data_IF_488528699830
#
_entry.id   IF_488528699830
#
_cell.length_a   1.000
_cell.length_b   1.000
_cell.length_c   1.000
_cell.angle_alpha   90.00
_cell.angle_beta   90.00
_cell.angle_gamma   90.00
#
_symmetry.space_group_name_H-M   'P 1'
#
loop_
_entity.id
_entity.type
_entity.pdbx_description
1 polymer ?
#
# COMPACT_ATOMS: atom_id res chain seq x y z
N UNK A 1 -16.68 20.04 32.51
CA UNK A 1 -16.11 19.57 31.04
C UNK A 1 -15.21 18.37 30.72
N UNK A 2 -15.93 17.86 29.58
CA UNK A 2 -15.10 16.51 29.20
C UNK A 2 -13.96 16.35 28.97
N UNK A 3 -12.74 15.80 29.31
CA UNK A 3 -11.40 15.93 29.18
C UNK A 3 -11.85 15.06 27.57
N UNK A 4 -11.35 15.84 26.66
CA UNK A 4 -11.12 15.12 25.29
C UNK A 4 -9.65 15.16 25.51
N UNK A 5 -9.83 13.41 25.96
CA UNK A 5 -8.46 12.41 26.22
C UNK A 5 -7.58 12.51 24.44
N UNK A 6 -6.73 13.20 24.22
CA UNK A 6 -6.66 13.28 23.13
C UNK A 6 -5.79 11.91 22.37
N UNK A 7 -7.44 11.34 21.30
CA UNK A 7 -6.86 9.88 20.90
C UNK A 7 -5.64 9.87 19.70
N UNK A 8 -4.75 11.15 19.32
CA UNK A 8 -4.30 11.55 18.08
C UNK A 8 -2.72 11.87 18.72
N UNK A 9 -1.84 10.65 18.61
CA UNK A 9 -0.55 11.26 18.86
C UNK A 9 -0.03 12.25 17.96
N UNK A 10 0.16 13.44 18.22
CA UNK A 10 1.02 14.35 17.54
C UNK A 10 2.18 14.78 16.92
N UNK A 11 3.17 13.15 17.58
CA UNK A 11 4.60 13.41 17.50
C UNK A 11 4.71 12.68 16.01
N UNK A 12 3.92 12.80 15.27
CA UNK A 12 4.13 12.09 13.42
C UNK A 12 3.26 12.23 13.12
N UNK A 13 2.99 13.19 12.05
CA UNK A 13 1.53 13.55 11.41
C UNK A 13 2.22 12.63 10.06
N UNK A 14 0.17 12.59 9.82
CA UNK A 14 0.26 11.62 8.23
C UNK A 14 0.82 12.59 7.33
N UNK A 15 1.55 11.89 6.66
CA UNK A 15 2.79 12.15 5.60
C UNK A 15 2.29 11.48 4.34
N UNK A 16 1.20 12.67 3.42
CA UNK A 16 0.92 12.45 1.97
C UNK A 16 2.04 12.01 0.68
N UNK A 17 3.24 12.58 0.99
CA UNK A 17 4.31 12.34 0.21
C UNK A 17 4.67 11.14 0.35
N UNK A 18 4.27 10.33 1.94
CA UNK A 18 4.77 9.01 2.15
C UNK A 18 4.31 8.05 1.21
N UNK A 19 2.85 8.38 1.53
CA UNK A 19 1.75 7.27 0.70
C UNK A 19 1.78 7.93 -0.84
N UNK A 20 2.20 8.54 -1.01
CA UNK A 20 2.38 8.90 -2.52
C UNK A 20 3.74 7.76 -3.16
N UNK A 21 5.19 7.65 -2.01
CA UNK A 21 5.95 7.06 -2.47
C UNK A 21 5.48 5.24 -2.66
N UNK A 22 4.64 5.37 -1.95
CA UNK A 22 3.92 3.95 -1.42
C UNK A 22 3.33 3.61 -2.50
N UNK A 23 2.35 4.02 -2.90
CA UNK A 23 1.37 4.21 -4.17
C UNK A 23 2.61 3.88 -5.36
N UNK A 24 3.98 4.73 -5.27
CA UNK A 24 4.58 4.55 -6.24
C UNK A 24 5.25 3.70 -6.65
N UNK A 25 5.79 2.63 -5.67
CA UNK A 25 6.12 1.72 -4.90
C UNK A 25 5.28 0.08 -5.74
N UNK A 26 4.00 0.27 -4.80
CA UNK A 26 3.07 -0.78 -5.40
C UNK A 26 2.42 -0.80 -6.34
N UNK A 27 2.50 0.40 -7.58
CA UNK A 27 2.14 0.57 -8.79
C UNK A 27 3.38 -0.08 -9.87
N UNK A 28 4.58 0.22 -9.32
CA UNK A 28 6.02 -0.38 -10.21
C UNK A 28 5.61 -2.11 -9.52
N UNK A 29 5.70 -3.02 -8.45
CA UNK A 29 5.26 -3.52 -8.07
C UNK A 29 4.12 -4.80 -9.21
N UNK A 30 2.87 -3.98 -8.82
CA UNK A 30 1.47 -3.87 -10.42
C UNK A 30 2.13 -4.11 -11.61
N UNK A 31 3.20 -3.31 -12.21
CA UNK A 31 3.86 -3.06 -13.40
C UNK A 31 5.09 -4.60 -13.69
N UNK A 32 5.58 -4.74 -12.69
CA UNK A 32 6.28 -6.17 -12.57
C UNK A 32 5.28 -7.17 -13.10
N UNK A 33 4.49 -7.27 -12.46
CA UNK A 33 3.34 -8.43 -12.21
C UNK A 33 2.91 -8.52 -13.91
N UNK A 34 2.18 -7.25 -14.31
CA UNK A 34 1.73 -6.98 -15.21
C UNK A 34 2.60 -7.41 -16.77
N UNK A 35 3.76 -7.02 -16.54
CA UNK A 35 5.24 -7.62 -17.46
C UNK A 35 4.89 -8.86 -17.83
N UNK A 36 5.45 -9.24 -16.39
CA UNK A 36 5.49 -10.99 -15.77
C UNK A 36 3.82 -12.11 -16.85
N UNK A 37 2.89 -11.43 -16.29
CA UNK A 37 1.89 -12.06 -17.31
C UNK A 37 1.75 -11.89 -18.25
N UNK A 38 2.40 -10.39 -19.08
CA UNK A 38 2.18 -10.03 -20.62
C UNK A 38 2.83 -11.47 -21.39
N UNK A 39 4.24 -11.46 -20.94
CA UNK A 39 4.98 -12.57 -21.36
C UNK A 39 4.73 -14.11 -21.70
N UNK A 40 3.82 -14.47 -20.21
CA UNK A 40 2.82 -15.72 -20.32
C UNK A 40 1.94 -15.29 -21.57
N UNK A 41 1.16 -14.47 -21.76
CA UNK A 41 -0.25 -14.49 -22.60
C UNK A 41 0.49 -14.03 -24.06
N UNK A 42 1.82 -13.11 -24.16
CA UNK A 42 2.48 -13.72 -25.90
C UNK A 42 2.81 -14.55 -26.09
N UNK A 43 2.89 -15.53 -25.28
CA UNK A 43 3.40 -16.80 -25.73
C UNK A 43 2.17 -18.19 -25.34
N UNK A 44 1.23 -17.73 -25.14
CA UNK A 44 0.01 -18.66 -25.26
C UNK A 44 -0.61 -18.63 -26.66
N UNK A 45 -1.15 -19.39 -27.02
CA UNK A 45 -2.20 -19.39 -28.35
C UNK A 45 -3.91 -18.94 -27.72
N UNK A 46 -4.21 -17.92 -27.04
CA UNK A 46 -5.03 -17.13 -26.73
C UNK A 46 -5.20 -15.89 -27.58
N UNK A 47 -6.08 -15.73 -28.50
CA UNK A 47 -6.33 -14.94 -29.09
C UNK A 47 -7.59 -13.75 -27.66
N UNK A 48 -6.59 -12.69 -27.57
CA UNK A 48 -7.40 -11.81 -26.66
C UNK A 48 -7.41 -10.61 -27.43
N UNK A 49 -8.56 -9.71 -27.61
CA UNK A 49 -8.73 -8.40 -27.70
C UNK A 49 -7.82 -7.66 -27.21
N UNK A 50 -6.77 -6.35 -28.02
CA UNK A 50 -5.96 -5.69 -27.33
C UNK A 50 -6.08 -4.88 -26.63
N UNK A 51 -7.93 -4.27 -26.91
CA UNK A 51 -8.53 -3.70 -25.84
C UNK A 51 -8.62 -3.85 -24.09
N UNK A 52 -9.05 -5.32 -24.33
CA UNK A 52 -9.23 -5.83 -23.02
C UNK A 52 -8.37 -6.25 -22.93
N UNK A 53 -7.18 -6.29 -23.05
CA UNK A 53 -5.79 -6.98 -22.51
C UNK A 53 -4.86 -5.56 -21.72
N UNK A 54 -4.93 -4.32 -22.34
CA UNK A 54 -4.71 -3.03 -21.90
C UNK A 54 -5.59 -3.29 -20.67
N UNK A 55 -6.70 -3.13 -20.83
CA UNK A 55 -7.51 -2.63 -19.16
C UNK A 55 -7.26 -3.38 -18.11
N UNK A 56 -6.91 -5.09 -18.70
CA UNK A 56 -6.35 -6.13 -17.49
C UNK A 56 -5.20 -5.72 -16.81
N UNK A 57 -4.24 -5.09 -18.25
CA UNK A 57 -2.88 -4.66 -17.20
C UNK A 57 -3.06 -3.49 -16.27
N UNK A 58 -3.70 -2.61 -16.66
CA UNK A 58 -4.14 -0.92 -16.13
C UNK A 58 -4.68 -1.12 -15.02
N UNK A 59 -5.33 -2.35 -15.23
CA UNK A 59 -6.46 -2.84 -13.63
C UNK A 59 -5.32 -3.73 -12.55
N UNK A 60 -4.65 -3.98 -12.83
CA UNK A 60 -3.47 -4.68 -12.22
C UNK A 60 -2.32 -3.66 -11.23
N UNK A 61 -1.89 -2.90 -12.39
CA UNK A 61 -0.98 -1.61 -12.21
C UNK A 61 -1.48 -1.09 -11.26
N UNK A 62 -2.86 -0.39 -11.81
CA UNK A 62 -3.59 0.76 -10.01
C UNK A 62 -4.02 -0.09 -9.04
N UNK A 63 -4.24 -1.41 -9.19
CA UNK A 63 -4.56 -2.28 -8.01
C UNK A 63 -3.45 -2.48 -6.75
N UNK A 64 -1.97 -2.66 -7.81
CA UNK A 64 -0.62 -2.46 -6.99
C UNK A 64 -0.36 -1.18 -6.27
N UNK A 65 -1.10 -0.11 -6.94
CA UNK A 65 -1.04 0.99 -6.31
C UNK A 65 -1.71 1.64 -5.12
N UNK A 66 -2.95 1.09 -5.22
CA UNK A 66 -3.79 1.07 -4.46
C UNK A 66 -4.01 0.33 -3.09
N UNK A 67 -3.07 -0.94 -3.44
CA UNK A 67 -2.90 -1.64 -2.01
C UNK A 67 -1.46 -1.05 -1.82
N UNK A 68 -0.51 -0.03 -2.29
CA UNK A 68 0.26 0.98 -1.72
C UNK A 68 -0.03 1.82 -0.52
N UNK A 69 -1.17 2.31 -1.14
CA UNK A 69 -1.94 3.26 -0.83
C UNK A 69 -2.61 2.89 0.59
N UNK A 70 -3.43 1.83 0.79
CA UNK A 70 -3.84 1.22 1.94
C UNK A 70 -2.76 0.91 2.84
N UNK A 71 -1.93 0.57 2.51
CA UNK A 71 -0.99 -0.27 3.26
C UNK A 71 -0.48 0.84 3.86
N UNK A 72 0.37 2.09 3.52
CA UNK A 72 0.83 3.70 4.71
C UNK A 72 0.05 4.06 4.82
N UNK A 73 -1.12 4.54 4.40
CA UNK A 73 -2.83 5.02 4.80
C UNK A 73 -3.05 4.44 6.35
N UNK A 74 -3.03 3.14 6.30
CA UNK A 74 -3.32 2.58 7.75
C UNK A 74 -1.98 2.25 8.25
N UNK A 75 -0.86 1.94 8.08
CA UNK A 75 0.52 2.31 8.76
C UNK A 75 0.28 3.71 9.05
N UNK A 76 0.28 5.07 9.02
CA UNK A 76 -0.22 6.02 9.51
C UNK A 76 -1.09 6.34 10.67
N UNK A 77 -2.38 5.72 10.21
CA UNK A 77 -3.13 5.69 11.00
C UNK A 77 -2.88 5.20 12.47
N UNK A 78 -2.85 3.80 12.19
CA UNK A 78 -1.95 3.21 13.63
C UNK A 78 -1.06 3.66 14.25
N UNK A 79 0.38 4.38 13.31
CA UNK A 79 0.99 5.41 14.22
C UNK A 79 -0.07 6.47 15.04
N UNK A 80 -0.50 7.17 14.68
CA UNK A 80 -0.95 8.16 15.09
C UNK A 80 -2.04 7.54 16.25
N UNK A 81 -3.08 5.99 15.93
CA UNK A 81 -3.38 6.17 17.20
C UNK A 81 -3.09 5.71 18.50
N UNK A 82 -3.55 6.18 19.69
CA UNK A 82 -3.06 5.95 21.12
C UNK A 82 -3.72 5.30 21.88
N UNK A 83 -4.35 4.28 21.52
CA UNK A 83 -5.01 3.15 21.81
C UNK A 83 -4.57 1.96 21.71
N UNK A 84 -3.90 1.13 22.59
CA UNK A 84 -2.36 0.25 22.92
C UNK A 84 -3.13 -0.73 21.99
N UNK A 85 -4.98 -0.95 21.70
CA UNK A 85 -4.70 -2.35 20.83
C UNK A 85 -4.78 -1.63 19.40
N UNK A 86 -4.51 -0.52 19.00
CA UNK A 86 -4.21 -0.05 17.79
C UNK A 86 -2.86 0.01 17.00
N UNK A 87 -2.03 0.20 18.66
CA UNK A 87 -0.43 0.74 18.31
C UNK A 87 -0.20 -0.99 18.50
N UNK A 88 0.59 -1.23 17.51
CA UNK A 88 1.65 -1.82 16.61
C UNK A 88 2.25 -1.77 18.38
N UNK A 89 2.67 -2.49 19.03
CA UNK A 89 4.14 -2.58 20.33
C UNK A 89 5.39 -3.16 19.08
N UNK A 90 6.28 -2.33 18.78
CA UNK A 90 7.62 -2.54 18.03
C UNK A 90 8.32 -3.05 19.94
N UNK A 91 7.35 -4.39 20.33
CA UNK A 91 8.07 -4.80 20.94
C UNK A 91 9.29 -5.53 20.84
N UNK A 92 9.79 -5.72 19.91
CA UNK A 92 10.49 -6.90 19.74
C UNK A 92 12.13 -6.66 18.63
N UNK A 93 11.85 -5.12 18.16
CA UNK A 93 13.14 -4.85 17.27
C UNK A 93 14.27 -4.16 18.21
N UNK A 94 14.92 -4.66 18.79
CA UNK A 94 16.40 -4.59 19.33
C UNK A 94 16.49 -4.20 20.77
N UNK A 95 15.92 -5.25 21.74
CA UNK A 95 17.12 -5.21 22.75
C UNK A 95 17.97 -6.41 22.88
N UNK A 96 19.01 -6.02 21.98
CA UNK A 96 20.54 -6.59 22.45
C UNK A 96 20.80 -6.14 23.23
N UNK A 97 21.63 -7.22 24.31
CA UNK A 97 22.16 -7.13 25.65
C UNK A 97 23.54 -6.06 25.57
#
# INVERSE_FOLDING_TARGET
MTELKTEVNQRKPFSGMRVLIAVAIGAGLGLAVAYFLKVLIDNSPAEIALGRLRLFYLMVITSGGLGGFAIETMRQLQEEATDPAYRHSKAHRGRRP
#
